data_IF_571480609392
#
_entry.id   IF_571480609392
#
_cell.length_a   1.000
_cell.length_b   1.000
_cell.length_c   1.000
_cell.angle_alpha   90.00
_cell.angle_beta   90.00
_cell.angle_gamma   90.00
#
_symmetry.space_group_name_H-M   'P 1'
#
loop_
_entity.id
_entity.type
_entity.pdbx_description
1 polymer ?
#
# COMPACT_ATOMS: atom_id res chain seq x y z
N UNK A 1 35.85 13.17 1.85
CA UNK A 1 35.61 11.96 3.34
C UNK A 1 34.27 11.42 3.06
N UNK A 2 34.07 10.50 2.15
CA UNK A 2 32.73 9.72 2.50
C UNK A 2 32.48 9.21 3.76
N UNK A 3 32.03 9.83 4.48
CA UNK A 3 31.33 8.94 5.47
C UNK A 3 30.25 8.11 5.85
N UNK A 4 30.63 7.04 6.47
CA UNK A 4 29.50 5.80 6.54
C UNK A 4 28.11 6.53 6.97
N UNK A 5 26.72 6.21 5.35
CA UNK A 5 25.86 7.37 6.24
C UNK A 5 24.75 6.63 6.85
N UNK A 6 24.93 4.90 6.80
CA UNK A 6 24.11 4.47 7.38
C UNK A 6 24.72 2.67 7.87
N UNK A 7 24.49 2.02 8.80
CA UNK A 7 24.86 0.81 8.52
C UNK A 7 23.45 0.17 9.24
N UNK A 8 23.45 -0.93 7.94
CA UNK A 8 22.17 -1.77 7.63
C UNK A 8 22.56 -2.91 8.53
N UNK A 9 22.29 -3.04 9.68
CA UNK A 9 22.51 -4.07 10.98
C UNK A 9 22.21 -5.60 9.87
N UNK A 10 22.94 -6.66 8.97
CA UNK A 10 22.61 -7.35 8.37
C UNK A 10 22.39 -8.44 9.28
N UNK A 11 21.34 -8.67 10.65
CA UNK A 11 20.72 -9.22 11.30
C UNK A 11 20.45 -8.75 13.04
N UNK A 12 18.88 -8.92 13.20
CA UNK A 12 18.38 -9.00 14.70
C UNK A 12 18.40 -7.59 15.55
N UNK A 13 18.99 -6.53 14.96
CA UNK A 13 18.39 -5.38 15.97
C UNK A 13 17.54 -4.12 15.21
N UNK A 14 17.07 -4.23 14.38
CA UNK A 14 16.67 -3.36 13.71
C UNK A 14 14.80 -3.02 13.83
N UNK A 15 14.64 -2.32 15.09
CA UNK A 15 12.68 -2.23 15.04
C UNK A 15 12.58 -1.33 13.87
N UNK A 16 11.36 -1.37 14.22
CA UNK A 16 10.59 -0.91 13.49
C UNK A 16 10.34 0.87 13.17
N UNK A 17 10.70 1.17 14.39
CA UNK A 17 10.69 2.09 14.18
C UNK A 17 12.48 2.72 13.23
N UNK A 18 13.63 2.14 14.20
CA UNK A 18 14.85 2.34 13.17
C UNK A 18 14.46 2.55 11.66
N UNK A 19 13.73 0.94 11.09
CA UNK A 19 14.18 0.82 9.76
C UNK A 19 12.84 2.20 9.07
N UNK A 20 11.77 2.99 9.95
CA UNK A 20 11.36 3.77 9.43
C UNK A 20 12.16 5.27 9.16
N UNK A 21 12.71 5.54 10.15
CA UNK A 21 13.63 6.36 10.76
C UNK A 21 14.84 6.49 9.13
N UNK A 22 15.27 4.92 8.70
CA UNK A 22 16.21 4.60 7.68
C UNK A 22 15.15 5.40 6.34
N UNK A 23 14.13 4.94 5.88
CA UNK A 23 13.51 5.26 5.07
C UNK A 23 13.43 6.29 4.94
N UNK A 24 12.78 7.00 5.71
CA UNK A 24 12.65 8.73 5.68
C UNK A 24 13.72 9.77 5.49
N UNK A 25 15.09 9.00 5.95
CA UNK A 25 16.10 9.42 5.83
C UNK A 25 16.78 9.30 3.72
N UNK A 26 16.19 8.08 3.96
CA UNK A 26 16.94 7.51 2.32
C UNK A 26 15.84 8.46 1.46
N UNK A 27 14.40 8.69 1.26
CA UNK A 27 13.59 9.37 0.76
C UNK A 27 14.41 10.79 1.12
N UNK A 28 14.73 11.26 1.88
CA UNK A 28 15.27 12.90 1.37
C UNK A 28 16.64 13.03 0.90
N UNK A 29 17.25 11.90 1.11
CA UNK A 29 18.95 12.13 0.93
C UNK A 29 18.85 11.26 -0.93
N UNK A 30 17.88 11.44 -1.23
CA UNK A 30 17.29 10.54 -2.33
C UNK A 30 18.47 9.33 -2.76
N UNK A 31 18.68 8.87 -1.83
CA UNK A 31 19.22 7.55 -1.64
C UNK A 31 18.41 6.29 -2.01
N UNK A 32 18.48 5.59 -3.31
CA UNK A 32 17.35 4.57 -3.66
C UNK A 32 17.94 3.43 -3.46
N UNK A 33 19.03 3.22 -3.25
CA UNK A 33 19.77 2.01 -3.10
C UNK A 33 19.60 1.32 -1.48
N UNK A 34 19.77 2.47 -0.53
CA UNK A 34 18.97 2.40 0.88
C UNK A 34 17.99 2.02 0.84
N UNK A 35 17.57 2.95 0.03
CA UNK A 35 15.55 2.95 0.04
C UNK A 35 14.65 1.54 0.04
N UNK A 36 15.61 0.45 -1.37
CA UNK A 36 15.28 -0.55 -1.48
C UNK A 36 15.69 -1.51 -0.99
N UNK A 37 16.74 -1.59 -0.18
CA UNK A 37 17.46 -2.11 1.02
C UNK A 37 16.62 -2.42 2.49
N UNK A 38 16.15 -1.13 2.40
CA UNK A 38 15.16 -0.98 3.86
C UNK A 38 13.66 -1.54 3.29
N UNK A 39 13.32 -1.19 2.52
CA UNK A 39 11.68 -1.94 1.91
C UNK A 39 12.13 -3.26 1.67
N UNK A 40 12.67 -4.12 1.46
CA UNK A 40 13.02 -5.42 1.50
C UNK A 40 13.54 -5.75 2.59
N UNK A 41 14.17 -4.94 3.83
CA UNK A 41 13.49 -5.32 5.36
C UNK A 41 12.59 -5.35 5.71
N UNK A 42 11.97 -4.15 6.12
CA UNK A 42 10.27 -4.15 5.84
C UNK A 42 9.65 -4.99 5.89
N UNK A 43 9.28 -5.94 4.19
CA UNK A 43 8.51 -6.89 4.09
C UNK A 43 8.89 -8.07 4.66
N UNK A 44 10.32 -8.47 4.70
CA UNK A 44 10.40 -9.36 5.58
C UNK A 44 10.19 -9.35 7.43
N UNK A 45 10.42 -7.99 7.83
CA UNK A 45 10.00 -8.30 9.23
C UNK A 45 8.95 -7.77 9.73
N UNK A 46 8.75 -6.54 9.09
CA UNK A 46 7.26 -5.52 9.37
C UNK A 46 6.19 -5.70 7.75
N UNK A 47 5.68 -6.89 7.70
CA UNK A 47 4.82 -7.62 6.62
C UNK A 47 3.98 -5.87 6.25
N UNK A 48 2.54 -5.83 7.12
CA UNK A 48 1.76 -5.30 7.53
C UNK A 48 2.13 -3.58 7.60
N UNK A 49 3.72 -3.24 7.67
CA UNK A 49 3.71 -1.64 7.55
C UNK A 49 4.38 -1.36 5.94
N UNK A 50 5.02 -2.92 5.39
CA UNK A 50 5.28 -2.37 4.29
C UNK A 50 4.17 -2.41 3.16
N UNK A 51 3.31 -3.36 3.76
CA UNK A 51 1.74 -2.81 3.07
C UNK A 51 1.10 -1.74 3.03
N UNK A 52 1.44 -1.37 4.18
CA UNK A 52 0.73 0.43 4.48
C UNK A 52 1.50 1.41 3.56
N UNK A 53 2.90 1.20 3.54
CA UNK A 53 3.64 2.09 3.36
C UNK A 53 4.28 2.10 1.81
N UNK A 54 4.51 1.34 1.43
CA UNK A 54 5.83 0.71 0.08
C UNK A 54 4.21 -0.18 -0.96
N UNK A 55 3.82 -1.14 -0.72
CA UNK A 55 2.95 -1.63 -1.70
C UNK A 55 2.60 -3.34 -1.49
N UNK A 56 1.98 -3.80 -2.00
CA UNK A 56 1.41 -5.38 -1.68
C UNK A 56 2.80 -6.21 -1.59
N UNK A 57 2.69 -7.19 -0.82
CA UNK A 57 3.45 -8.41 -0.21
C UNK A 57 3.45 -9.23 -1.22
N UNK A 58 3.04 -9.88 -2.40
CA UNK A 58 2.94 -10.48 -3.89
C UNK A 58 2.50 -9.42 -5.10
N UNK A 59 3.19 -9.60 -5.50
CA UNK A 59 2.87 -9.41 -7.37
C UNK A 59 1.26 -9.90 -7.48
N UNK A 60 0.58 -9.41 -7.91
CA UNK A 60 -0.80 -9.89 -9.06
C UNK A 60 -0.24 -9.53 -10.46
N UNK A 61 -0.84 -10.15 -11.39
CA UNK A 61 -0.88 -10.01 -12.80
C UNK A 61 -2.03 -10.24 -13.14
N UNK A 62 -2.97 -9.62 -14.35
CA UNK A 62 -4.29 -10.16 -15.05
C UNK A 62 -3.48 -9.48 -16.18
N UNK A 63 -4.26 -9.77 -17.43
CA UNK A 63 -4.17 -9.05 -18.84
C UNK A 63 -4.51 -7.33 -18.61
N UNK A 64 -3.08 -7.12 -18.98
CA UNK A 64 -2.81 -5.66 -19.52
C UNK A 64 -3.53 -4.42 -19.79
N UNK A 65 -5.01 -4.65 -20.68
CA UNK A 65 -6.29 -4.05 -20.80
C UNK A 65 -6.76 -3.47 -19.75
N UNK A 66 -6.76 -4.71 -18.16
CA UNK A 66 -7.02 -3.98 -16.70
C UNK A 66 -6.16 -3.16 -15.95
N UNK A 67 -7.11 -1.84 -15.88
CA UNK A 67 -6.32 -0.58 -14.91
C UNK A 67 -6.27 -1.06 -13.23
N UNK A 68 -6.61 -1.70 -13.23
CA UNK A 68 -6.44 -2.67 -11.18
C UNK A 68 -5.45 -2.76 -10.74
N UNK A 69 -5.54 -2.14 -9.94
CA UNK A 69 -4.37 -2.26 -8.74
C UNK A 69 -3.89 -3.48 -9.13
N UNK A 70 -4.33 -4.78 -9.05
CA UNK A 70 -3.59 -5.97 -9.67
C UNK A 70 -2.31 -5.55 -10.77
N UNK A 71 -2.70 -4.57 -11.95
CA UNK A 71 -1.55 -4.40 -12.74
C UNK A 71 -0.94 -3.04 -12.59
N UNK A 72 -1.32 -2.14 -11.52
CA UNK A 72 -1.06 -0.98 -11.36
C UNK A 72 -0.95 -1.12 -9.06
N UNK A 73 0.08 -1.92 -9.00
CA UNK A 73 0.22 -2.07 -7.45
C UNK A 73 0.41 -0.62 -6.51
N UNK A 74 -0.52 -0.70 -5.68
CA UNK A 74 -0.70 0.71 -4.71
C UNK A 74 -0.64 -0.12 -3.17
N UNK A 75 0.61 0.92 -2.23
CA UNK A 75 0.30 0.85 -1.04
C UNK A 75 -0.79 0.79 -0.27
N UNK A 76 -1.24 0.44 0.90
CA UNK A 76 -2.54 0.79 1.20
C UNK A 76 -2.86 2.22 1.50
N UNK A 77 -2.10 2.77 1.95
CA UNK A 77 -1.85 4.28 2.10
C UNK A 77 -2.37 5.30 1.41
N UNK A 78 -1.83 5.01 -0.07
CA UNK A 78 -2.06 5.18 -1.97
C UNK A 78 -3.63 4.81 -2.26
N UNK A 79 -4.52 4.10 -1.96
CA UNK A 79 -5.55 3.15 -2.02
C UNK A 79 -6.52 3.97 -1.09
N UNK A 80 -5.93 4.44 0.10
CA UNK A 80 -7.10 5.47 1.29
C UNK A 80 -6.74 6.90 0.59
N UNK A 81 -5.80 7.33 -0.31
CA UNK A 81 -5.84 8.71 -1.01
C UNK A 81 -6.86 8.45 -2.16
N UNK A 82 -6.98 7.30 -2.97
CA UNK A 82 -7.56 6.88 -4.07
C UNK A 82 -9.44 7.20 -3.65
N UNK A 83 -9.50 6.18 -2.48
CA UNK A 83 -11.03 6.27 -1.83
C UNK A 83 -11.26 7.71 -1.13
N UNK A 84 -10.55 8.84 -1.11
CA UNK A 84 -10.98 9.74 -0.33
C UNK A 84 -10.87 10.74 -1.59
N UNK A 85 -10.24 10.45 -2.52
CA UNK A 85 -10.15 11.15 -3.93
C UNK A 85 -11.20 11.11 -4.82
N UNK A 86 -11.87 9.86 -4.72
CA UNK A 86 -13.11 9.16 -5.71
C UNK A 86 -12.58 8.67 -6.84
N UNK A 87 -11.24 8.42 -6.73
CA UNK A 87 -9.79 7.93 -7.90
C UNK A 87 -9.99 6.36 -7.76
N UNK A 88 -10.65 5.79 -7.08
CA UNK A 88 -10.61 4.27 -7.53
C UNK A 88 -11.35 3.96 -8.56
N UNK A 89 -10.27 3.36 -9.47
CA UNK A 89 -10.75 3.16 -10.90
C UNK A 89 -11.57 1.72 -11.25
N UNK A 90 -12.90 1.58 -11.86
CA UNK A 90 -13.90 0.95 -11.87
C UNK A 90 -13.02 -0.48 -11.94
N UNK A 91 -12.51 -1.30 -12.91
CA UNK A 91 -11.71 -2.38 -13.19
C UNK A 91 -11.33 -3.05 -11.79
N UNK A 92 -10.81 -1.73 -10.64
CA UNK A 92 -10.04 -2.31 -9.10
C UNK A 92 -11.47 -2.94 -8.23
N UNK A 93 -12.91 -2.00 -8.64
CA UNK A 93 -13.93 -2.56 -8.30
C UNK A 93 -14.63 -3.39 -8.71
N UNK A 94 -14.96 -4.05 -10.13
CA UNK A 94 -14.85 -5.21 -10.84
C UNK A 94 -14.28 -6.57 -10.19
N UNK A 95 -12.72 -6.29 -9.84
CA UNK A 95 -12.02 -7.45 -9.58
C UNK A 95 -11.85 -7.81 -7.95
N UNK A 96 -11.92 -8.64 -7.77
CA UNK A 96 -12.41 -9.40 -6.55
C UNK A 96 -10.99 -9.29 -5.83
N UNK A 97 -10.45 -9.98 -6.22
CA UNK A 97 -9.28 -10.22 -5.93
C UNK A 97 -8.44 -8.42 -5.12
N UNK A 98 -8.90 -7.58 -5.82
CA UNK A 98 -8.75 -5.78 -5.80
C UNK A 98 -8.89 -5.50 -4.73
N UNK A 99 -10.67 -5.95 -4.52
CA UNK A 99 -11.56 -5.52 -3.31
C UNK A 99 -10.99 -6.22 -2.15
N UNK A 100 -10.83 -7.31 -2.40
CA UNK A 100 -10.57 -8.24 -1.18
C UNK A 100 -9.26 -7.75 0.09
N UNK A 101 -8.34 -8.04 -1.41
CA UNK A 101 -6.74 -7.86 -0.59
C UNK A 101 -6.37 -6.11 -0.87
N UNK A 102 -6.79 -5.32 -1.55
CA UNK A 102 -6.46 -3.99 -1.38
C UNK A 102 -7.45 -2.89 -0.61
N UNK A 103 -8.66 -3.22 -1.47
CA UNK A 103 -9.94 -2.16 -1.08
C UNK A 103 -10.56 -2.53 0.36
N UNK A 104 -11.02 -3.35 1.10
CA UNK A 104 -11.49 -4.35 1.97
C UNK A 104 -10.11 -3.86 3.13
N UNK A 105 -9.18 -4.14 2.68
CA UNK A 105 -7.99 -4.14 3.37
C UNK A 105 -7.83 -2.73 4.23
N UNK A 106 -7.76 -1.53 3.02
CA UNK A 106 -7.50 -0.67 3.14
C UNK A 106 -8.86 0.18 4.23
N UNK A 107 -9.95 -0.21 3.88
CA UNK A 107 -11.22 -0.10 4.71
C UNK A 107 -10.96 -0.07 6.74
N UNK A 108 -10.38 -1.33 5.98
CA UNK A 108 -10.33 -2.55 7.99
C UNK A 108 -9.32 -1.42 8.87
N UNK A 109 -8.32 -0.92 8.07
CA UNK A 109 -6.92 -0.21 8.67
C UNK A 109 -7.84 1.44 8.91
N UNK A 110 -8.26 2.09 7.55
CA UNK A 110 -8.58 3.56 7.40
C UNK A 110 -9.55 3.77 7.75
N UNK A 111 -10.51 3.27 7.97
CA UNK A 111 -12.30 3.01 7.83
C UNK A 111 -12.54 2.57 9.58
N UNK A 112 -11.98 1.57 9.63
CA UNK A 112 -12.71 0.72 11.22
C UNK A 112 -11.17 1.22 12.43
N UNK A 113 -10.21 0.85 11.99
CA UNK A 113 -9.01 0.79 13.40
C UNK A 113 -8.86 2.20 13.14
N UNK A 114 -8.59 3.37 12.13
CA UNK A 114 -8.32 4.11 12.63
C UNK A 114 -9.25 5.60 12.65
N UNK A 115 -10.55 5.02 11.41
CA UNK A 115 -11.66 5.91 11.42
C UNK A 115 -11.29 7.59 10.37
N UNK A 116 -10.67 7.27 9.43
CA UNK A 116 -9.53 8.20 8.69
C UNK A 116 -11.00 8.14 7.00
N UNK A 117 -11.45 6.90 6.68
CA UNK A 117 -12.26 6.64 6.28
C UNK A 117 -13.93 6.62 6.51
N UNK A 118 -14.52 7.91 6.46
CA UNK A 118 -15.85 7.26 6.88
C UNK A 118 -16.99 6.32 6.29
N UNK A 119 -17.52 6.03 7.48
CA UNK A 119 -18.67 4.92 7.16
C UNK A 119 -19.57 5.67 5.72
N UNK A 120 -20.10 6.64 5.68
CA UNK A 120 -20.93 7.20 4.62
C UNK A 120 -19.59 6.92 3.40
N UNK A 121 -18.37 7.02 3.16
CA UNK A 121 -17.39 7.57 2.13
C UNK A 121 -17.48 5.59 1.43
N UNK A 122 -17.08 4.94 2.71
CA UNK A 122 -17.21 3.52 2.32
C UNK A 122 -18.50 2.91 2.14
N UNK A 123 -19.75 3.01 2.14
CA UNK A 123 -21.25 2.92 1.87
C UNK A 123 -21.24 2.66 0.80
N UNK A 124 -20.74 3.99 -0.17
CA UNK A 124 -20.92 4.78 -1.41
C UNK A 124 -19.89 4.10 -2.59
N UNK A 125 -18.89 3.70 -1.99
CA UNK A 125 -17.80 2.74 -2.30
C UNK A 125 -18.21 0.98 -2.35
N UNK A 126 -19.33 0.69 -1.76
CA UNK A 126 -19.68 -0.42 -1.70
C UNK A 126 -21.39 -0.96 -3.03
N UNK A 127 -21.76 0.56 -2.50
CA UNK A 127 -23.10 0.70 -4.24
C UNK A 127 -22.56 0.68 -5.36
N UNK A 128 -21.21 1.50 -5.70
CA UNK A 128 -20.57 1.67 -7.11
C UNK A 128 -20.24 0.38 -7.17
N UNK A 129 -19.29 -0.72 -6.56
CA UNK A 129 -18.50 -1.97 -6.38
C UNK A 129 -20.28 -2.53 -7.26
N UNK A 130 -21.51 -2.95 -6.47
CA UNK A 130 -22.59 -3.65 -6.88
C UNK A 130 -23.48 -3.15 -8.16
N UNK A 131 -22.83 -1.76 -8.44
CA UNK A 131 -23.64 -1.25 -9.90
C UNK A 131 -22.45 -1.85 -10.49
N UNK A 132 -21.40 -1.82 -10.74
CA UNK A 132 -20.40 -2.23 -11.58
C UNK A 132 -20.25 -3.35 -11.92
N UNK A 133 -20.16 -3.93 -10.88
CA UNK A 133 -20.30 -5.74 -11.15
C UNK A 133 -21.63 -6.94 -11.60
N UNK A 134 -22.29 -6.65 -11.08
CA UNK A 134 -23.59 -7.09 -11.43
C UNK A 134 -24.90 -6.34 -11.71
N UNK A 135 -24.80 -5.03 -12.38
CA UNK A 135 -25.57 -4.71 -13.06
C UNK A 135 -25.54 -4.52 -14.43
N UNK A 136 -24.36 -3.99 -14.79
CA UNK A 136 -23.44 -4.36 -16.26
C UNK A 136 -22.72 -5.33 -16.35
#
# INVERSE_FOLDING_TARGET
MSGIVSRINQGRYDSERSLLNLRDNAISKKRIDVLDSVNQRLKKCHPKIYERLVGPLHERKRDKKFKCYCNNPKSLHAIYQDIMSDNVHFHSLMCDACWQQDIAKTWGYYGWTSKLIPKKTWDVLCEIRAYEKFVE
#
